data_IF_050259685703
#
_entry.id   IF_050259685703
#
_cell.length_a   1.000
_cell.length_b   1.000
_cell.length_c   1.000
_cell.angle_alpha   90.00
_cell.angle_beta   90.00
_cell.angle_gamma   90.00
#
_symmetry.space_group_name_H-M   'P 1'
#
loop_
_entity.id
_entity.type
_entity.pdbx_description
1 polymer ?
#
# COMPACT_ATOMS: atom_id res chain seq x y z
N UNK A 1 -17.09 10.27 47.29
CA UNK A 1 -17.44 9.90 45.57
C UNK A 1 -18.76 10.83 45.60
N UNK A 2 -18.27 11.93 44.71
CA UNK A 2 -19.46 12.47 43.57
C UNK A 2 -20.05 11.62 42.78
N UNK A 3 -21.03 11.14 43.17
CA UNK A 3 -22.19 10.81 42.00
C UNK A 3 -21.93 11.57 40.60
N UNK A 4 -21.45 11.28 39.79
CA UNK A 4 -21.83 11.98 38.26
C UNK A 4 -23.22 12.32 38.18
N UNK A 5 -23.49 14.10 38.74
CA UNK A 5 -24.82 14.36 38.37
C UNK A 5 -25.78 13.95 37.38
N UNK A 6 -25.38 13.02 36.35
CA UNK A 6 -25.76 12.57 35.33
C UNK A 6 -26.78 10.97 35.87
N UNK A 7 -26.51 10.74 36.80
CA UNK A 7 -26.91 9.17 37.43
C UNK A 7 -28.26 9.34 37.82
N UNK A 8 -28.79 11.07 38.23
CA UNK A 8 -29.76 11.20 38.88
C UNK A 8 -31.80 11.38 38.55
N UNK A 9 -31.06 10.94 36.95
CA UNK A 9 -32.57 11.26 36.29
C UNK A 9 -32.73 9.82 36.63
N UNK A 10 -32.10 8.25 36.06
CA UNK A 10 -31.67 7.13 36.25
C UNK A 10 -32.54 6.38 38.07
N UNK A 11 -32.22 7.15 38.56
CA UNK A 11 -32.04 7.23 40.21
C UNK A 11 -33.70 7.60 40.05
N UNK A 12 -34.11 9.06 39.66
CA UNK A 12 -35.45 9.18 39.50
C UNK A 12 -36.28 8.51 39.15
N UNK A 13 -36.29 8.11 38.07
CA UNK A 13 -37.20 7.22 37.18
C UNK A 13 -37.32 5.87 37.81
N UNK A 14 -36.42 5.34 38.41
CA UNK A 14 -36.26 4.08 39.62
C UNK A 14 -37.38 4.32 40.79
N UNK A 15 -37.01 5.67 41.44
CA UNK A 15 -37.88 6.25 42.16
C UNK A 15 -39.19 6.45 42.27
N UNK A 16 -39.16 6.60 40.78
CA UNK A 16 -40.81 6.82 40.63
C UNK A 16 -41.50 5.37 40.12
N UNK A 17 -40.79 4.20 39.43
CA UNK A 17 -41.20 3.27 39.18
C UNK A 17 -41.55 2.02 40.88
N UNK A 18 -40.73 2.23 41.51
CA UNK A 18 -40.67 2.12 42.92
C UNK A 18 -42.40 2.59 43.49
N UNK A 19 -42.42 3.97 43.72
CA UNK A 19 -43.63 4.80 44.15
C UNK A 19 -44.84 4.25 43.29
N UNK A 20 -44.79 4.32 42.19
CA UNK A 20 -46.08 3.70 41.23
C UNK A 20 -46.67 2.35 41.64
N UNK A 21 -45.24 1.28 41.67
CA UNK A 21 -45.56 -0.14 42.23
C UNK A 21 -45.78 0.04 43.93
N UNK A 22 -45.66 0.84 44.76
CA UNK A 22 -45.76 1.01 46.14
C UNK A 22 -47.38 1.65 46.10
N UNK A 23 -47.41 2.33 45.12
CA UNK A 23 -49.14 2.80 45.10
C UNK A 23 -50.29 1.73 44.69
N UNK A 24 -49.67 0.96 44.03
CA UNK A 24 -50.32 -0.21 43.23
C UNK A 24 -51.08 -1.59 44.74
N UNK A 25 -49.49 -1.27 45.20
CA UNK A 25 -49.35 -2.42 46.23
C UNK A 25 -50.32 -2.37 47.39
N UNK A 26 -50.51 -1.07 47.72
CA UNK A 26 -51.13 -0.40 49.14
C UNK A 26 -52.42 -0.34 48.90
N UNK A 27 -53.05 -0.18 47.65
CA UNK A 27 -54.26 0.07 46.90
C UNK A 27 -55.51 -1.44 47.46
N UNK A 28 -55.48 -1.40 48.67
CA UNK A 28 -56.67 -1.98 48.78
C UNK A 28 -58.14 -2.13 47.77
N UNK A 29 -58.18 -3.06 47.04
CA UNK A 29 -58.98 -3.22 45.82
C UNK A 29 -60.51 -3.04 45.85
N UNK A 30 -61.42 -2.31 47.09
CA UNK A 30 -62.56 -2.12 47.57
C UNK A 30 -63.44 -0.87 47.32
N UNK A 31 -62.55 -0.09 46.48
CA UNK A 31 -63.10 1.64 46.41
C UNK A 31 -63.19 1.04 45.05
N UNK A 32 -64.57 1.38 44.44
CA UNK A 32 -64.94 1.96 43.00
C UNK A 32 -64.44 3.27 42.15
N UNK A 33 -64.17 3.96 43.07
CA UNK A 33 -64.27 5.47 43.03
C UNK A 33 -62.41 5.64 42.55
N UNK A 34 -61.54 4.20 42.98
CA UNK A 34 -60.06 4.12 42.75
C UNK A 34 -59.94 3.53 41.61
N UNK A 35 -60.39 2.59 41.18
CA UNK A 35 -60.04 1.91 40.16
C UNK A 35 -59.85 2.49 38.72
N UNK A 36 -60.26 4.10 38.17
CA UNK A 36 -59.34 4.23 37.30
C UNK A 36 -58.41 4.88 37.25
N UNK A 37 -58.21 5.17 38.52
CA UNK A 37 -56.21 5.85 39.21
C UNK A 37 -55.45 4.72 39.09
N UNK A 38 -55.99 3.74 39.55
CA UNK A 38 -55.17 2.22 39.68
C UNK A 38 -54.55 1.87 38.50
N UNK A 39 -55.76 1.27 37.18
CA UNK A 39 -55.68 1.58 36.01
C UNK A 39 -54.39 2.33 35.38
N UNK A 40 -54.08 3.87 35.54
CA UNK A 40 -53.62 4.99 34.88
C UNK A 40 -51.80 4.59 35.83
N UNK A 41 -52.52 4.26 36.66
CA UNK A 41 -50.90 3.72 37.78
C UNK A 41 -50.05 2.50 37.14
N UNK A 42 -51.10 1.40 36.96
CA UNK A 42 -50.59 0.22 35.99
C UNK A 42 -50.31 0.52 35.43
N UNK A 43 -50.84 1.30 33.86
CA UNK A 43 -50.25 1.97 32.34
C UNK A 43 -48.89 2.09 32.89
N UNK A 44 -49.09 3.22 33.28
CA UNK A 44 -47.47 4.08 33.82
C UNK A 44 -46.26 3.31 33.85
N UNK A 45 -46.70 2.50 34.98
CA UNK A 45 -45.42 1.25 35.80
C UNK A 45 -45.09 0.55 34.58
N UNK A 46 -45.70 -0.38 34.12
CA UNK A 46 -45.52 -1.05 32.93
C UNK A 46 -44.62 -0.42 31.31
N UNK A 47 -45.02 1.24 31.14
CA UNK A 47 -44.59 1.82 30.60
C UNK A 47 -42.89 2.21 30.71
N UNK A 48 -42.94 2.71 31.81
CA UNK A 48 -41.90 3.20 32.83
C UNK A 48 -41.03 1.80 32.86
N UNK A 49 -41.19 0.82 33.15
CA UNK A 49 -40.50 -0.47 32.96
C UNK A 49 -39.56 -0.66 31.93
N UNK A 50 -40.92 -0.93 30.96
CA UNK A 50 -40.73 -1.24 29.52
C UNK A 50 -39.77 -0.44 29.51
N UNK A 51 -39.42 0.64 28.94
CA UNK A 51 -38.78 2.48 29.28
C UNK A 51 -36.92 1.98 28.84
N UNK A 52 -37.28 1.92 30.60
CA UNK A 52 -36.24 1.53 31.48
C UNK A 52 -35.33 0.08 31.17
N UNK A 53 -35.92 -0.77 30.68
CA UNK A 53 -35.91 -1.94 30.24
C UNK A 53 -34.76 -1.67 28.96
N UNK A 54 -35.61 -1.30 27.86
CA UNK A 54 -34.96 -1.38 26.30
C UNK A 54 -34.27 0.13 26.02
N UNK A 55 -34.04 0.94 27.03
CA UNK A 55 -33.46 1.91 27.11
C UNK A 55 -31.54 1.58 27.00
N UNK A 56 -30.95 1.42 25.75
CA UNK A 56 -29.42 1.08 25.65
C UNK A 56 -28.67 2.04 26.82
N UNK A 57 -27.01 1.29 27.11
CA UNK A 57 -26.74 2.10 27.70
C UNK A 57 -26.20 3.51 26.94
N UNK A 58 -26.14 3.52 25.57
CA UNK A 58 -25.84 4.96 24.67
C UNK A 58 -27.41 5.82 24.92
N UNK A 59 -28.37 5.31 25.08
CA UNK A 59 -29.72 6.36 24.98
C UNK A 59 -29.07 6.79 26.38
N UNK A 60 -29.10 5.96 27.19
CA UNK A 60 -29.06 6.65 28.47
C UNK A 60 -27.34 7.80 28.62
N UNK A 61 -26.62 7.57 27.79
CA UNK A 61 -25.71 8.57 27.60
C UNK A 61 -25.90 9.71 26.64
N UNK A 62 -26.62 9.87 26.02
CA UNK A 62 -27.71 10.66 25.21
C UNK A 62 -28.61 11.81 26.26
N UNK A 63 -29.28 11.11 27.49
CA UNK A 63 -30.26 11.58 28.45
C UNK A 63 -29.30 12.96 29.18
N UNK A 64 -27.73 11.90 29.25
CA UNK A 64 -26.53 12.16 30.49
C UNK A 64 -26.07 14.05 29.82
N UNK A 65 -25.68 14.19 28.36
CA UNK A 65 -24.89 14.94 27.93
C UNK A 65 -25.09 16.24 27.40
N UNK A 66 -26.61 16.25 26.81
CA UNK A 66 -26.60 17.19 25.81
C UNK A 66 -27.90 17.97 26.58
N UNK A 67 -27.97 18.51 27.78
CA UNK A 67 -28.40 19.82 28.64
C UNK A 67 -30.68 19.22 28.52
N UNK A 68 -31.16 18.03 27.81
CA UNK A 68 -32.15 17.29 27.87
C UNK A 68 -31.91 17.28 29.40
N UNK A 69 -31.15 17.14 30.24
CA UNK A 69 -31.25 16.79 32.13
C UNK A 69 -31.63 17.97 32.92
N UNK A 70 -31.74 18.99 32.47
CA UNK A 70 -32.24 20.24 33.13
C UNK A 70 -33.88 20.48 33.35
N UNK A 71 -34.56 20.71 32.11
CA UNK A 71 -36.11 20.73 32.11
C UNK A 71 -36.70 19.07 32.96
N UNK A 72 -36.30 18.10 32.64
CA UNK A 72 -36.95 16.71 33.11
C UNK A 72 -36.58 16.76 34.61
N UNK A 73 -35.10 17.01 35.02
CA UNK A 73 -35.00 17.17 36.44
C UNK A 73 -35.62 18.41 37.27
N UNK A 74 -35.52 19.40 36.70
CA UNK A 74 -36.51 20.67 37.62
C UNK A 74 -38.01 20.00 37.43
N UNK A 75 -38.91 19.74 36.83
CA UNK A 75 -39.97 19.17 36.74
C UNK A 75 -40.03 18.05 37.92
N UNK A 76 -39.14 17.40 37.36
CA UNK A 76 -39.14 16.13 38.66
C UNK A 76 -39.14 16.81 40.19
N UNK A 77 -37.90 17.58 40.55
CA UNK A 77 -38.18 18.24 41.74
C UNK A 77 -39.57 19.09 42.47
N UNK A 78 -39.56 19.75 41.20
CA UNK A 78 -41.11 20.58 41.59
C UNK A 78 -42.06 19.64 41.55
N UNK A 79 -42.25 18.12 41.68
CA UNK A 79 -43.17 17.47 42.24
C UNK A 79 -43.13 17.09 43.48
N UNK A 80 -42.06 17.29 44.25
CA UNK A 80 -42.43 16.95 45.65
C UNK A 80 -42.08 15.76 46.67
N UNK A 81 -41.48 16.02 47.57
CA UNK A 81 -41.45 14.64 48.16
C UNK A 81 -42.77 13.83 48.29
N UNK A 82 -42.47 12.93 47.94
CA UNK A 82 -43.86 11.75 48.17
C UNK A 82 -44.42 11.54 49.18
N UNK A 83 -43.75 11.82 50.89
CA UNK A 83 -43.81 11.64 51.77
C UNK A 83 -45.33 12.07 52.20
N UNK A 84 -45.40 13.50 51.97
CA UNK A 84 -46.89 14.49 51.79
C UNK A 84 -48.22 13.34 51.25
N UNK A 85 -48.05 12.66 50.25
CA UNK A 85 -49.23 12.28 50.21
C UNK A 85 -49.29 10.97 50.94
N UNK A 86 -48.67 10.10 51.23
CA UNK A 86 -49.12 9.01 52.43
C UNK A 86 -49.38 9.72 53.89
N UNK A 87 -48.76 10.78 54.01
CA UNK A 87 -49.42 11.33 55.71
C UNK A 87 -50.73 10.86 55.99
N UNK A 88 -50.94 10.01 56.99
CA UNK A 88 -52.20 9.62 57.61
C UNK A 88 -53.13 10.03 57.69
N UNK A 89 -53.17 11.74 58.00
CA UNK A 89 -54.10 12.56 58.23
C UNK A 89 -55.30 12.19 57.33
N UNK A 90 -56.69 11.66 57.54
CA UNK A 90 -57.93 11.67 57.12
C UNK A 90 -58.51 12.72 56.30
N UNK A 91 -58.09 13.70 55.42
CA UNK A 91 -58.26 14.36 54.86
C UNK A 91 -59.19 13.71 53.79
N UNK A 92 -59.87 14.71 53.29
CA UNK A 92 -60.74 14.06 52.02
C UNK A 92 -60.52 13.33 50.98
N UNK A 93 -60.95 11.85 50.84
CA UNK A 93 -60.07 10.64 50.12
C UNK A 93 -60.01 11.38 48.32
N UNK A 94 -61.43 12.15 48.10
CA UNK A 94 -61.59 12.62 46.28
C UNK A 94 -59.79 13.59 46.39
N UNK A 95 -59.82 14.37 47.74
CA UNK A 95 -58.67 15.68 47.24
C UNK A 95 -57.42 14.87 46.89
N UNK A 96 -57.15 13.57 47.72
CA UNK A 96 -55.55 12.38 47.42
C UNK A 96 -55.55 12.09 45.97
N UNK A 97 -57.29 11.74 45.62
CA UNK A 97 -57.15 10.92 44.19
C UNK A 97 -57.00 12.16 43.40
N UNK A 98 -57.35 12.99 43.67
CA UNK A 98 -57.34 14.24 42.57
C UNK A 98 -55.79 14.72 42.27
N UNK A 99 -55.29 14.96 43.50
CA UNK A 99 -53.52 15.01 43.38
C UNK A 99 -52.88 13.78 43.07
N UNK A 100 -53.10 12.42 43.10
CA UNK A 100 -52.57 11.49 42.49
C UNK A 100 -52.91 11.42 41.11
N UNK A 101 -53.69 12.09 40.85
CA UNK A 101 -54.35 11.42 39.28
C UNK A 101 -53.27 12.63 38.74
N UNK A 102 -53.03 14.19 39.10
CA UNK A 102 -52.34 15.19 38.46
C UNK A 102 -51.31 14.94 38.46
N UNK A 103 -50.30 13.97 39.35
CA UNK A 103 -49.67 13.34 39.33
C UNK A 103 -48.42 12.29 38.04
N UNK A 104 -49.84 11.42 38.16
CA UNK A 104 -49.46 10.63 37.39
C UNK A 104 -49.88 11.45 35.82
N UNK A 105 -50.33 11.98 35.58
CA UNK A 105 -50.39 13.10 34.33
C UNK A 105 -48.97 13.64 33.91
N UNK A 106 -48.44 14.15 34.62
CA UNK A 106 -47.47 15.16 34.54
C UNK A 106 -45.89 13.93 34.54
N UNK A 107 -46.34 12.84 35.10
CA UNK A 107 -45.37 11.54 35.13
C UNK A 107 -45.32 11.21 33.32
N UNK A 108 -46.60 10.97 32.80
CA UNK A 108 -47.04 10.38 32.08
C UNK A 108 -46.27 11.74 30.50
N UNK A 109 -46.39 12.73 30.79
CA UNK A 109 -46.12 13.62 30.11
C UNK A 109 -44.59 13.91 29.91
N UNK A 110 -43.58 13.72 31.25
CA UNK A 110 -42.43 13.45 31.23
C UNK A 110 -41.87 12.63 30.49
N UNK A 111 -42.25 11.20 30.59
CA UNK A 111 -42.54 9.91 30.06
C UNK A 111 -42.51 10.27 28.38
N UNK A 112 -43.09 11.20 27.90
CA UNK A 112 -43.72 11.10 26.49
C UNK A 112 -42.29 12.19 25.92
N UNK A 113 -42.34 13.32 26.36
CA UNK A 113 -41.32 13.80 25.88
C UNK A 113 -39.70 13.54 26.38
N UNK A 114 -39.22 12.33 27.22
CA UNK A 114 -38.12 12.01 27.14
C UNK A 114 -38.21 11.00 25.72
N UNK A 115 -38.92 10.28 25.52
CA UNK A 115 -39.11 9.61 24.58
C UNK A 115 -39.05 9.99 23.06
N UNK A 116 -39.61 10.88 22.90
CA UNK A 116 -39.93 11.87 21.89
C UNK A 116 -38.28 12.39 21.50
N UNK A 117 -37.48 12.59 22.59
CA UNK A 117 -36.20 13.27 22.29
C UNK A 117 -35.09 12.21 22.43
N UNK A 118 -35.32 10.89 23.02
CA UNK A 118 -34.52 9.54 22.38
C UNK A 118 -34.51 9.17 21.26
N UNK A 119 -36.02 9.14 20.63
CA UNK A 119 -35.82 9.06 19.06
C UNK A 119 -35.11 10.13 18.33
N UNK A 120 -35.56 11.39 18.33
CA UNK A 120 -35.05 11.98 17.13
C UNK A 120 -33.67 12.42 17.49
N UNK A 121 -32.68 11.90 18.11
CA UNK A 121 -31.55 12.05 18.81
C UNK A 121 -30.67 10.80 18.06
N UNK A 122 -31.67 10.03 18.46
CA UNK A 122 -31.17 8.46 17.52
C UNK A 122 -31.06 8.72 16.17
N UNK A 123 -32.07 9.37 15.43
CA UNK A 123 -32.33 9.64 14.00
C UNK A 123 -31.10 10.71 13.39
N UNK A 124 -30.89 11.42 14.79
CA UNK A 124 -29.49 12.57 14.33
C UNK A 124 -28.47 12.08 13.85
N UNK A 125 -28.00 11.58 15.19
CA UNK A 125 -26.87 10.20 15.27
C UNK A 125 -26.89 9.36 14.09
N UNK A 126 -27.84 8.66 14.08
CA UNK A 126 -27.49 7.76 12.81
C UNK A 126 -27.45 8.22 11.51
N UNK A 127 -27.80 9.53 10.97
CA UNK A 127 -28.06 9.82 9.98
C UNK A 127 -26.42 11.01 9.91
N UNK A 128 -25.77 11.09 11.15
CA UNK A 128 -24.80 12.13 10.77
C UNK A 128 -23.63 10.49 10.85
N UNK A 129 -23.73 9.57 11.48
CA UNK A 129 -22.70 8.54 11.05
C UNK A 129 -22.98 8.36 9.92
N UNK A 130 -24.03 8.12 9.41
CA UNK A 130 -23.99 7.81 7.72
C UNK A 130 -22.92 9.11 6.80
N UNK A 131 -23.22 9.97 6.91
CA UNK A 131 -22.95 11.14 6.21
C UNK A 131 -21.10 11.26 6.74
N UNK A 132 -20.92 10.84 8.38
CA UNK A 132 -19.41 11.16 8.37
C UNK A 132 -18.67 9.42 7.97
N UNK A 133 -19.48 8.67 7.65
CA UNK A 133 -19.06 7.26 7.25
C UNK A 133 -18.95 7.09 5.99
N UNK A 134 -19.77 8.35 4.97
CA UNK A 134 -19.36 8.26 3.40
C UNK A 134 -18.33 9.19 3.33
N UNK A 135 -18.30 10.74 3.95
CA UNK A 135 -17.33 11.10 3.45
C UNK A 135 -15.79 10.40 4.00
N UNK A 136 -15.94 9.79 5.07
CA UNK A 136 -14.25 8.97 5.70
C UNK A 136 -13.78 8.10 4.34
N UNK A 137 -14.79 7.30 3.61
CA UNK A 137 -14.85 6.22 2.72
C UNK A 137 -14.07 7.25 1.39
N UNK A 138 -14.88 8.23 0.78
CA UNK A 138 -14.53 9.24 0.09
C UNK A 138 -13.14 9.89 0.04
N UNK A 139 -13.17 10.26 1.26
CA UNK A 139 -11.68 10.79 1.75
C UNK A 139 -10.66 9.90 1.32
N UNK A 140 -10.88 8.60 2.04
CA UNK A 140 -10.02 7.07 1.68
C UNK A 140 -9.73 7.03 0.14
N UNK A 141 -10.80 7.21 -0.52
CA UNK A 141 -10.09 6.92 -2.17
C UNK A 141 -9.43 7.96 -2.32
N UNK A 142 -9.78 9.37 -2.30
CA UNK A 142 -8.99 10.64 -2.33
C UNK A 142 -7.63 10.58 -2.45
N UNK A 143 -7.25 10.05 -0.78
CA UNK A 143 -5.81 9.75 -0.21
C UNK A 143 -5.26 9.01 -1.33
N UNK A 144 -5.76 7.73 -1.64
CA UNK A 144 -5.09 6.22 -2.39
C UNK A 144 -4.85 7.14 -3.88
N UNK A 145 -5.92 7.56 -4.27
CA UNK A 145 -5.41 8.41 -5.38
C UNK A 145 -4.35 9.42 -5.66
N UNK A 146 -4.05 10.00 -4.52
CA UNK A 146 -2.81 10.90 -4.34
C UNK A 146 -1.42 9.96 -3.92
N UNK A 147 -1.62 9.18 -3.15
CA UNK A 147 -0.38 8.10 -3.14
C UNK A 147 0.26 7.89 -4.34
N UNK A 148 -1.30 7.37 -5.31
CA UNK A 148 -0.59 6.74 -6.75
C UNK A 148 0.01 7.88 -6.97
N UNK A 149 -0.33 9.36 -7.21
CA UNK A 149 0.49 10.12 -7.86
C UNK A 149 0.94 10.58 -7.74
N UNK A 150 1.68 10.72 -6.48
CA UNK A 150 2.45 10.79 -5.84
C UNK A 150 3.88 9.99 -6.89
N UNK A 151 3.37 8.30 -6.19
CA UNK A 151 4.17 7.70 -6.57
C UNK A 151 4.60 7.39 -8.28
N UNK A 152 3.58 7.65 -8.76
CA UNK A 152 3.65 7.99 -10.38
C UNK A 152 4.69 9.13 -10.68
N UNK A 153 4.49 10.11 -9.77
CA UNK A 153 5.58 11.36 -10.05
C UNK A 153 6.96 11.33 -9.36
N UNK A 154 7.07 10.20 -8.38
CA UNK A 154 8.61 9.66 -8.31
C UNK A 154 8.82 8.91 -9.04
N UNK A 155 8.40 7.87 -9.47
CA UNK A 155 8.74 7.30 -10.71
C UNK A 155 9.03 7.85 -11.73
N UNK A 156 8.62 8.64 -11.90
CA UNK A 156 8.77 9.80 -13.66
C UNK A 156 10.27 10.12 -13.19
N UNK A 157 10.68 10.75 -12.05
CA UNK A 157 12.28 11.33 -12.11
C UNK A 157 12.88 10.03 -12.23
N UNK A 158 13.04 8.88 -11.49
CA UNK A 158 14.04 7.90 -11.46
C UNK A 158 13.82 7.47 -13.10
N UNK A 159 12.59 6.95 -14.01
CA UNK A 159 12.31 6.84 -15.11
C UNK A 159 13.25 7.60 -15.77
N UNK A 160 13.24 8.90 -16.38
CA UNK A 160 14.25 9.85 -16.57
C UNK A 160 15.67 9.44 -16.94
N UNK A 161 16.30 9.42 -15.69
CA UNK A 161 17.55 9.11 -15.43
C UNK A 161 17.56 7.05 -16.14
N UNK A 162 17.13 6.58 -16.18
CA UNK A 162 16.99 5.27 -17.46
C UNK A 162 17.04 5.36 -18.29
N UNK A 163 16.39 6.46 -18.88
CA UNK A 163 16.50 6.22 -20.00
C UNK A 163 17.44 6.96 -20.69
N UNK A 164 18.23 8.21 -20.10
CA UNK A 164 18.99 8.81 -20.44
C UNK A 164 20.33 8.19 -20.68
N UNK A 165 20.32 6.77 -19.61
CA UNK A 165 21.74 5.53 -19.67
C UNK A 165 21.06 4.87 -20.42
N UNK A 166 20.04 4.24 -21.14
CA UNK A 166 20.08 3.46 -21.96
C UNK A 166 20.61 3.96 -23.23
N UNK A 167 19.95 5.28 -23.55
CA UNK A 167 20.30 6.24 -24.67
C UNK A 167 21.72 6.32 -25.24
N UNK A 168 22.49 6.53 -23.62
CA UNK A 168 23.95 6.64 -23.99
C UNK A 168 24.53 5.16 -23.70
N UNK A 169 24.26 4.26 -23.66
CA UNK A 169 24.40 2.91 -24.35
C UNK A 169 24.46 2.70 -25.56
N UNK A 170 23.67 2.82 -26.00
CA UNK A 170 23.08 2.80 -27.63
C UNK A 170 23.73 3.51 -28.54
N UNK A 171 23.83 4.85 -27.81
CA UNK A 171 25.10 5.56 -28.56
C UNK A 171 26.57 4.97 -28.29
N UNK A 172 26.75 4.23 -27.55
CA UNK A 172 28.66 4.05 -27.23
C UNK A 172 28.04 2.57 -27.97
N UNK A 173 27.26 1.72 -28.26
CA UNK A 173 27.38 0.95 -29.02
C UNK A 173 27.41 0.51 -30.37
N UNK A 174 26.79 2.23 -31.00
CA UNK A 174 26.75 2.09 -32.11
C UNK A 174 27.80 2.67 -33.11
N UNK A 175 28.90 3.22 -31.87
CA UNK A 175 29.67 4.07 -32.13
C UNK A 175 30.94 2.78 -32.27
N UNK A 176 30.75 1.72 -31.30
CA UNK A 176 31.71 1.03 -31.23
C UNK A 176 31.43 0.07 -32.53
N UNK A 177 30.49 -0.32 -33.01
CA UNK A 177 29.80 -1.44 -33.88
C UNK A 177 30.27 -0.73 -35.59
N UNK A 178 30.42 1.01 -35.30
CA UNK A 178 30.58 1.81 -36.77
C UNK A 178 32.45 1.41 -36.73
N UNK A 179 33.44 1.62 -35.11
CA UNK A 179 34.56 1.20 -34.90
C UNK A 179 34.78 0.06 -35.93
N UNK A 180 34.38 -1.21 -35.28
CA UNK A 180 34.37 -2.06 -35.77
C UNK A 180 34.51 -2.40 -37.68
N UNK A 181 33.46 -1.72 -38.11
CA UNK A 181 33.19 -2.06 -39.11
C UNK A 181 34.11 -1.41 -40.33
N UNK A 182 34.54 0.13 -39.90
CA UNK A 182 35.76 0.81 -40.21
C UNK A 182 36.92 0.37 -40.36
N UNK A 183 36.95 -0.32 -38.90
CA UNK A 183 38.31 -1.28 -39.18
C UNK A 183 38.84 -2.39 -39.73
N UNK A 184 37.31 -3.35 -39.94
CA UNK A 184 37.25 -3.97 -40.61
C UNK A 184 37.83 -4.07 -42.67
N UNK A 185 36.76 -2.71 -42.96
CA UNK A 185 36.79 -2.44 -44.07
C UNK A 185 38.31 -1.70 -44.49
N UNK A 186 38.74 -1.08 -43.35
CA UNK A 186 40.50 -0.39 -43.68
C UNK A 186 41.41 -1.85 -43.55
N UNK A 187 40.91 -2.69 -42.95
CA UNK A 187 41.90 -4.38 -43.02
C UNK A 187 42.24 -5.04 -44.11
N UNK A 188 40.63 -5.15 -44.48
CA UNK A 188 40.55 -5.60 -46.09
C UNK A 188 41.32 -4.53 -47.24
N UNK A 189 40.95 -3.63 -46.85
CA UNK A 189 41.91 -2.41 -48.01
C UNK A 189 43.29 -2.73 -48.07
N UNK A 190 43.71 -2.61 -46.72
CA UNK A 190 45.16 -2.98 -46.58
C UNK A 190 45.51 -4.07 -47.04
N UNK A 191 44.82 -5.09 -47.10
CA UNK A 191 45.24 -6.57 -47.17
C UNK A 191 45.34 -6.42 -49.04
N UNK A 192 44.25 -5.61 -49.47
CA UNK A 192 43.97 -5.89 -51.14
C UNK A 192 45.44 -5.06 -51.48
N UNK A 193 45.61 -3.45 -51.17
CA UNK A 193 46.36 -3.25 -51.43
C UNK A 193 47.98 -3.56 -51.08
N UNK A 194 48.25 -4.50 -50.18
CA UNK A 194 49.29 -4.82 -49.86
C UNK A 194 49.38 -6.09 -50.73
N UNK A 195 48.36 -6.42 -51.53
CA UNK A 195 48.66 -7.53 -52.62
C UNK A 195 49.28 -6.46 -54.41
N UNK A 196 48.40 -5.94 -54.19
CA UNK A 196 48.39 -5.13 -55.52
C UNK A 196 49.74 -4.50 -55.72
N UNK A 197 50.62 -3.94 -54.52
CA UNK A 197 51.78 -3.69 -54.30
C UNK A 197 52.94 -4.23 -54.77
N UNK A 198 52.59 -5.75 -54.05
CA UNK A 198 53.45 -6.84 -54.85
C UNK A 198 53.58 -7.19 -56.40
N UNK A 199 52.35 -7.03 -56.98
CA UNK A 199 51.98 -7.01 -58.36
C UNK A 199 53.07 -5.92 -59.26
N UNK A 200 53.07 -5.11 -59.15
CA UNK A 200 54.37 -4.35 -59.53
C UNK A 200 55.67 -4.21 -59.36
N UNK A 201 55.96 -5.38 -58.28
CA UNK A 201 57.53 -5.83 -58.59
C UNK A 201 57.81 -6.85 -59.24
N UNK A 202 58.75 -6.97 -59.77
CA UNK A 202 59.42 -8.18 -60.14
C UNK A 202 59.68 -9.17 -59.28
N UNK A 203 59.16 -10.71 -59.86
CA UNK A 203 59.11 -11.70 -58.64
C UNK A 203 60.59 -12.01 -57.90
N UNK A 204 61.23 -12.03 -59.18
CA UNK A 204 62.55 -11.97 -58.94
C UNK A 204 63.48 -10.97 -57.38
N UNK A 205 62.72 -9.90 -57.44
CA UNK A 205 63.13 -9.14 -56.07
C UNK A 205 61.99 -8.80 -55.21
N UNK A 206 61.40 -9.89 -55.01
CA UNK A 206 60.54 -9.66 -53.65
C UNK A 206 60.96 -10.38 -52.41
N UNK A 207 61.47 -9.64 -51.37
CA UNK A 207 61.58 -10.26 -50.14
C UNK A 207 60.77 -11.09 -49.36
N UNK A 208 60.29 -12.47 -49.56
CA UNK A 208 59.57 -13.10 -49.23
C UNK A 208 59.57 -13.32 -47.96
N UNK A 209 60.16 -13.05 -47.15
CA UNK A 209 60.28 -13.22 -45.42
C UNK A 209 59.50 -11.64 -45.41
N UNK A 210 59.68 -10.75 -45.66
CA UNK A 210 59.23 -9.12 -45.45
C UNK A 210 57.26 -9.34 -45.66
N UNK A 211 57.68 -10.13 -47.13
CA UNK A 211 56.31 -9.80 -47.75
C UNK A 211 55.13 -10.82 -46.83
N UNK A 212 55.69 -11.71 -46.57
CA UNK A 212 54.69 -12.76 -45.20
C UNK A 212 54.31 -11.84 -44.39
N UNK A 213 55.48 -11.71 -43.17
CA UNK A 213 55.75 -10.90 -42.07
C UNK A 213 54.60 -9.77 -42.00
N UNK A 214 54.74 -8.52 -42.67
CA UNK A 214 53.25 -7.80 -43.38
C UNK A 214 52.23 -8.11 -42.98
N UNK A 215 52.13 -9.56 -43.91
CA UNK A 215 50.50 -9.86 -43.80
C UNK A 215 50.37 -10.68 -42.66
N UNK A 216 50.79 -11.00 -42.06
CA UNK A 216 50.75 -11.44 -40.77
C UNK A 216 50.58 -10.18 -39.65
N UNK A 217 51.21 -9.51 -39.80
CA UNK A 217 51.31 -7.98 -38.69
C UNK A 217 49.94 -7.44 -38.92
N UNK A 218 49.32 -6.95 -40.97
CA UNK A 218 48.23 -6.76 -40.87
C UNK A 218 46.85 -7.83 -40.46
N UNK A 219 47.28 -8.78 -40.52
CA UNK A 219 46.09 -9.84 -40.02
C UNK A 219 45.95 -9.79 -38.36
N UNK A 220 47.34 -9.71 -37.67
CA UNK A 220 47.15 -9.73 -36.21
C UNK A 220 46.51 -8.80 -35.96
N UNK A 221 47.04 -7.30 -36.33
CA UNK A 221 46.60 -6.08 -36.05
C UNK A 221 45.17 -5.66 -36.06
N UNK A 222 44.39 -6.56 -37.00
CA UNK A 222 43.19 -6.34 -37.77
C UNK A 222 41.92 -7.16 -36.53
N UNK A 223 42.30 -8.27 -36.44
CA UNK A 223 41.87 -9.06 -35.76
C UNK A 223 41.97 -8.30 -34.05
N UNK A 224 42.66 -8.42 -33.43
CA UNK A 224 42.92 -7.41 -32.51
C UNK A 224 42.10 -6.40 -32.45
N UNK A 225 42.01 -5.59 -33.49
CA UNK A 225 40.96 -4.16 -33.27
C UNK A 225 39.47 -4.55 -33.68
N UNK A 226 39.24 -5.29 -34.09
CA UNK A 226 37.90 -6.32 -34.66
C UNK A 226 37.64 -6.52 -33.31
N UNK A 227 38.20 -7.42 -33.02
CA UNK A 227 37.65 -8.41 -31.27
C UNK A 227 37.56 -7.15 -30.20
N UNK A 228 38.44 -6.38 -30.33
CA UNK A 228 38.21 -5.48 -28.92
C UNK A 228 36.92 -4.46 -29.29
N UNK A 229 36.87 -3.88 -30.30
CA UNK A 229 35.72 -3.08 -30.81
C UNK A 229 34.20 -3.87 -30.87
N UNK A 230 34.76 -5.50 -30.91
CA UNK A 230 33.23 -6.48 -30.70
C UNK A 230 32.88 -5.97 -29.71
N UNK A 231 33.95 -6.45 -28.66
CA UNK A 231 33.84 -7.11 -27.27
C UNK A 231 33.53 -5.80 -26.59
N UNK A 232 33.82 -4.57 -26.84
CA UNK A 232 32.41 -2.89 -26.30
C UNK A 232 31.64 -3.05 -26.37
N UNK A 233 31.48 -3.22 -27.82
CA UNK A 233 29.72 -3.10 -28.97
C UNK A 233 29.27 -4.17 -28.00
N UNK A 234 29.37 -5.38 -28.08
CA UNK A 234 28.67 -6.69 -27.11
C UNK A 234 28.42 -5.43 -25.46
N UNK A 235 29.00 -5.26 -24.46
CA UNK A 235 28.94 -5.37 -23.73
C UNK A 235 28.50 -3.63 -23.01
N UNK A 236 28.27 -2.78 -24.25
CA UNK A 236 27.36 -1.91 -24.06
C UNK A 236 26.09 -1.79 -24.66
N UNK A 237 25.77 -3.10 -25.64
CA UNK A 237 24.65 -3.78 -25.83
C UNK A 237 24.01 -4.25 -24.49
N UNK A 238 24.37 -4.75 -23.62
CA UNK A 238 24.21 -5.39 -22.92
C UNK A 238 23.40 -4.34 -21.41
N UNK A 239 24.44 -3.46 -21.34
CA UNK A 239 24.14 -2.55 -20.33
C UNK A 239 22.61 -2.01 -20.72
N UNK A 240 22.74 -1.86 -21.72
CA UNK A 240 21.57 -0.99 -22.82
C UNK A 240 20.39 -1.70 -22.71
N UNK A 241 20.35 -2.78 -22.76
CA UNK A 241 19.34 -3.93 -22.53
C UNK A 241 19.06 -3.67 -21.37
N UNK A 242 19.69 -3.45 -19.80
CA UNK A 242 19.44 -3.29 -18.40
C UNK A 242 19.06 -2.73 -18.47
N UNK A 243 19.52 -1.23 -19.03
CA UNK A 243 19.11 0.17 -18.55
C UNK A 243 17.28 0.34 -19.22
N UNK A 244 17.07 -0.18 -19.95
CA UNK A 244 16.04 -0.42 -20.69
C UNK A 244 15.01 -1.26 -19.81
N UNK A 245 15.27 -2.71 -19.74
CA UNK A 245 14.32 -3.70 -18.84
C UNK A 245 14.48 -3.07 -17.74
N UNK A 246 15.02 -2.32 -16.69
CA UNK A 246 14.93 -1.57 -15.59
C UNK A 246 14.09 -0.41 -16.17
N UNK A 247 14.06 0.44 -16.46
CA UNK A 247 13.05 1.63 -17.32
C UNK A 247 11.84 1.02 -16.80
N UNK A 248 11.47 0.16 -18.22
CA UNK A 248 10.46 -0.50 -18.21
C UNK A 248 9.98 -0.91 -16.96
N UNK A 249 10.74 -1.93 -15.79
CA UNK A 249 10.36 -2.01 -14.75
C UNK A 249 10.09 -1.49 -14.10
N UNK A 250 10.67 -0.01 -13.83
CA UNK A 250 10.30 0.98 -13.18
C UNK A 250 8.81 1.36 -13.42
N UNK A 251 8.79 1.35 -14.92
CA UNK A 251 7.08 2.05 -15.30
C UNK A 251 6.30 1.72 -14.89
N UNK A 252 6.45 -0.38 -15.26
CA UNK A 252 5.31 -0.92 -14.92
C UNK A 252 4.68 -1.38 -13.17
N UNK A 253 5.83 -0.71 -12.38
CA UNK A 253 5.98 -1.16 -10.84
C UNK A 253 4.53 -0.61 -9.99
N UNK A 254 4.34 0.73 -10.14
CA UNK A 254 3.30 1.46 -9.46
C UNK A 254 1.70 0.68 -9.84
N UNK A 255 1.80 0.05 -11.43
CA UNK A 255 0.35 -0.89 -11.94
C UNK A 255 0.45 -2.05 -11.13
N UNK A 256 1.57 -2.64 -11.22
CA UNK A 256 1.50 -3.60 -10.46
C UNK A 256 1.41 -4.08 -8.77
N UNK A 257 1.65 -3.19 -8.27
CA UNK A 257 1.70 -3.18 -6.72
C UNK A 257 0.40 -2.82 -6.44
N UNK A 258 -0.14 -1.79 -7.12
CA UNK A 258 -1.93 -1.73 -7.06
C UNK A 258 -2.56 -2.78 -7.28
N UNK A 259 -2.43 -3.88 -7.66
CA UNK A 259 -3.30 -5.08 -7.60
C UNK A 259 -2.93 -6.27 -6.49
N UNK A 260 -1.79 -5.66 -5.68
CA UNK A 260 -1.71 -6.63 -4.71
C UNK A 260 -1.91 -6.18 -3.63
N UNK A 261 -2.15 -7.25 -2.03
CA UNK A 261 -2.26 -6.59 -0.92
C UNK A 261 -1.21 -5.58 -0.15
N UNK A 262 -1.45 -5.00 0.94
CA UNK A 262 -0.26 -4.00 1.58
C UNK A 262 0.92 -4.82 2.12
N UNK A 263 0.33 -6.01 2.75
CA UNK A 263 1.44 -7.32 2.98
C UNK A 263 2.43 -7.63 1.91
N UNK A 264 1.98 -7.46 0.74
CA UNK A 264 3.08 -8.57 -0.68
C UNK A 264 3.53 -7.38 -1.13
N UNK A 265 3.00 -5.78 -1.22
CA UNK A 265 3.61 -4.40 -1.73
C UNK A 265 5.03 -4.70 -0.72
N UNK A 266 4.93 -4.31 0.59
CA UNK A 266 6.05 -4.11 1.32
C UNK A 266 7.12 -5.07 1.43
N UNK A 267 6.77 -6.63 1.07
CA UNK A 267 7.41 -7.88 0.68
C UNK A 267 8.66 -7.50 -0.84
N UNK A 268 7.65 -7.04 -2.09
CA UNK A 268 8.18 -6.85 -3.18
C UNK A 268 8.70 -5.92 -3.32
N UNK A 269 9.00 -4.76 -2.59
CA UNK A 269 9.19 -3.32 -2.38
C UNK A 269 10.61 -3.88 -1.54
N UNK A 270 10.65 -5.06 -0.65
CA UNK A 270 12.07 -5.03 -0.26
C UNK A 270 13.13 -5.76 -1.01
N UNK A 271 11.96 -7.17 -2.20
CA UNK A 271 13.05 -7.43 -3.06
C UNK A 271 13.43 -7.07 -3.81
N UNK A 272 12.72 -5.91 -4.84
CA UNK A 272 13.17 -5.10 -5.91
C UNK A 272 14.11 -3.99 -4.92
N UNK A 273 14.71 -3.69 -4.22
CA UNK A 273 15.50 -2.53 -3.49
C UNK A 273 16.52 -3.14 -3.49
N UNK A 274 16.78 -4.62 -2.61
CA UNK A 274 17.71 -5.49 -2.84
C UNK A 274 18.20 -6.04 -4.08
N UNK A 275 17.24 -6.00 -5.85
CA UNK A 275 17.72 -6.42 -6.61
C UNK A 275 18.71 -5.61 -7.37
N UNK A 276 17.93 -4.11 -7.42
CA UNK A 276 18.57 -2.52 -7.89
C UNK A 276 19.21 -1.90 -6.95
N UNK A 277 19.57 -2.30 -6.04
CA UNK A 277 20.18 -1.29 -4.43
C UNK A 277 21.64 -2.26 -4.05
N UNK A 278 22.88 -2.16 -4.67
CA UNK A 278 24.07 -2.72 -3.86
C UNK A 278 23.87 -3.84 -4.31
N UNK A 279 23.72 -4.62 -5.71
CA UNK A 279 23.70 -5.23 -6.68
C UNK A 279 25.57 -4.66 -7.57
N UNK A 280 26.80 -5.59 -7.01
CA UNK A 280 27.56 -5.14 -8.11
C UNK A 280 27.70 -5.96 -9.39
N UNK A 281 27.86 -5.35 -10.18
CA UNK A 281 27.44 -5.84 -11.26
C UNK A 281 28.02 -7.26 -11.76
N UNK A 282 27.01 -8.17 -12.17
CA UNK A 282 27.24 -9.82 -12.02
C UNK A 282 28.25 -9.87 -13.06
N UNK A 283 29.55 -9.42 -12.48
CA UNK A 283 30.71 -10.63 -13.24
C UNK A 283 30.85 -11.91 -13.63
N UNK A 284 30.15 -12.44 -13.22
CA UNK A 284 30.19 -14.17 -13.71
C UNK A 284 29.79 -14.31 -15.25
N UNK A 285 29.01 -13.27 -16.00
CA UNK A 285 29.50 -13.18 -17.20
C UNK A 285 30.10 -12.89 -17.95
N UNK A 286 30.79 -11.88 -17.82
CA UNK A 286 32.22 -11.17 -18.42
C UNK A 286 33.63 -12.27 -18.01
N UNK A 287 33.51 -12.82 -16.57
CA UNK A 287 34.11 -13.59 -16.51
C UNK A 287 33.61 -15.06 -17.25
N UNK A 288 32.13 -16.09 -17.54
CA UNK A 288 32.74 -16.64 -19.13
C UNK A 288 32.91 -16.59 -20.35
N UNK A 289 32.75 -15.17 -21.05
CA UNK A 289 33.11 -14.59 -21.34
C UNK A 289 35.12 -14.46 -22.09
N UNK A 290 35.62 -14.28 -20.61
CA UNK A 290 36.84 -14.24 -20.65
C UNK A 290 37.47 -15.50 -20.72
N UNK A 291 36.70 -16.74 -19.99
CA UNK A 291 36.79 -18.17 -20.37
C UNK A 291 37.07 -18.89 -21.58
N UNK A 292 36.08 -18.39 -22.69
CA UNK A 292 35.53 -18.46 -23.90
C UNK A 292 36.52 -18.13 -24.43
N UNK A 293 37.66 -16.99 -24.31
CA UNK A 293 38.22 -16.24 -24.92
C UNK A 293 39.55 -17.01 -24.39
N UNK A 294 39.96 -17.37 -23.56
CA UNK A 294 40.83 -17.90 -22.75
C UNK A 294 41.36 -19.29 -23.63
N UNK A 295 39.80 -19.80 -23.57
CA UNK A 295 40.10 -21.17 -24.41
C UNK A 295 40.45 -21.38 -25.67
N UNK A 296 39.60 -20.16 -26.18
CA UNK A 296 40.34 -20.11 -27.85
C UNK A 296 41.80 -20.11 -28.16
N UNK A 297 42.17 -19.01 -26.94
CA UNK A 297 43.95 -18.37 -27.23
C UNK A 297 44.52 -19.50 -26.77
N UNK A 298 44.14 -20.87 -25.93
CA UNK A 298 44.91 -21.76 -25.23
C UNK A 298 44.63 -23.30 -26.19
N UNK A 299 43.32 -22.94 -27.05
CA UNK A 299 43.36 -24.18 -28.49
C UNK A 299 44.38 -23.42 -29.43
N UNK A 300 44.21 -22.30 -29.49
CA UNK A 300 45.10 -21.92 -30.86
C UNK A 300 46.67 -21.64 -30.14
N UNK A 301 46.90 -21.34 -29.06
CA UNK A 301 48.58 -21.76 -28.54
C UNK A 301 48.82 -23.64 -28.58
N UNK A 302 47.83 -24.09 -28.45
CA UNK A 302 48.23 -25.76 -28.26
C UNK A 302 48.52 -26.35 -30.23
N UNK A 303 47.36 -25.59 -31.15
CA UNK A 303 47.93 -25.85 -32.25
C UNK A 303 48.98 -25.38 -32.75
N UNK A 304 49.61 -23.86 -32.48
CA UNK A 304 51.31 -23.87 -33.04
C UNK A 304 51.61 -24.47 -32.72
N UNK A 305 51.93 -25.05 -31.22
CA UNK A 305 53.14 -25.93 -30.13
C UNK A 305 52.83 -27.59 -30.92
N UNK A 306 51.75 -27.83 -31.57
CA UNK A 306 51.65 -29.33 -32.04
C UNK A 306 51.92 -28.93 -33.63
N UNK A 307 51.69 -27.67 -34.46
CA UNK A 307 52.61 -27.31 -35.20
C UNK A 307 53.89 -27.54 -35.46
N UNK A 308 54.67 -26.80 -34.64
CA UNK A 308 56.18 -26.80 -34.26
C UNK A 308 56.87 -28.21 -33.92
N UNK A 309 55.76 -29.07 -33.17
CA UNK A 309 56.44 -30.32 -33.03
C UNK A 309 56.45 -31.06 -34.36
N UNK A 310 55.27 -30.42 -34.99
CA UNK A 310 55.14 -31.51 -36.29
C UNK A 310 56.54 -31.14 -37.06
N UNK A 311 57.07 -30.16 -37.30
CA UNK A 311 57.56 -29.37 -38.37
C UNK A 311 58.71 -30.21 -37.67
N UNK A 312 59.16 -29.63 -36.71
CA UNK A 312 60.91 -30.43 -35.87
C UNK A 312 60.66 -32.34 -36.15
N UNK A 313 59.70 -32.99 -35.98
CA UNK A 313 59.42 -34.55 -36.59
C UNK A 313 59.76 -34.65 -38.06
N UNK A 314 59.08 -33.92 -38.91
CA UNK A 314 59.24 -33.86 -39.92
C UNK A 314 61.12 -33.16 -40.53
N UNK A 315 61.68 -32.73 -39.74
CA UNK A 315 62.82 -31.85 -40.06
C UNK A 315 63.68 -33.09 -39.22
N UNK A 316 63.56 -33.89 -37.98
CA UNK A 316 64.25 -34.84 -37.61
C UNK A 316 64.51 -36.23 -38.40
N UNK A 317 63.82 -36.32 -39.55
CA UNK A 317 63.80 -37.54 -40.77
C UNK A 317 64.91 -37.60 -41.55
N UNK A 318 65.23 -36.69 -41.81
CA UNK A 318 66.06 -35.99 -43.05
C UNK A 318 67.46 -36.50 -42.59
N UNK A 319 67.78 -37.12 -41.71
CA UNK A 319 69.32 -37.09 -41.57
C UNK A 319 70.00 -38.67 -41.41
N UNK A 320 69.28 -39.07 -41.71
CA UNK A 320 68.99 -41.04 -41.61
C UNK A 320 68.96 -41.10 -42.95
N UNK A 321 69.67 -40.95 -44.23
CA UNK A 321 69.96 -41.72 -45.47
C UNK A 321 71.32 -40.82 -46.05
#
# INVERSE_FOLDING_TARGET
MESEPSNVIIEYLHENLDFVSDLISSSSMTDEGIAPTLNKAIELRDSLRYFLSTTIKEDLNLLRNDGLYIPLLTRSINLGSYTDLFDRNKGILHGKIDLINSYLDELNNIYKEANTYVSLYKNIYQRNNKIISDAISELKEKIQSVEAAKLAIESNATDKFFVELSEKYEEEYELNNEHFRNTLFITVCCTILSIAYAFNIPIVDINWAVFISVKFLILAVGITLCTLFLRRAAHAKKLHEKAYQTHVEINAYPLFIRSLEKSDQQEITKELALRYFGNNIDQTQNDKIGDLVQDQLSAGTELVRASAEMVKAKNGKGDAE
#
